data_IF_764831492339
#
_entry.id   IF_764831492339
#
_cell.length_a   1.000
_cell.length_b   1.000
_cell.length_c   1.000
_cell.angle_alpha   90.00
_cell.angle_beta   90.00
_cell.angle_gamma   90.00
#
_symmetry.space_group_name_H-M   'P 1'
#
loop_
_entity.id
_entity.type
_entity.pdbx_description
1 polymer ?
#
# COMPACT_ATOMS: atom_id res chain seq x y z
N UNK A 1 -2.69 -10.10 -14.85
CA UNK A 1 -2.62 -8.99 -14.41
C UNK A 1 -1.43 -8.37 -13.96
N UNK A 2 -0.53 -7.95 -13.94
CA UNK A 2 0.77 -7.40 -13.59
C UNK A 2 0.80 -5.80 -13.40
N UNK A 3 1.51 -5.71 -11.96
CA UNK A 3 1.62 -3.94 -11.46
C UNK A 3 3.38 -3.94 -12.57
N UNK A 4 2.38 -2.73 -13.30
CA UNK A 4 3.68 -1.96 -13.78
C UNK A 4 4.15 -0.63 -13.31
N UNK A 5 3.65 -0.22 -12.20
CA UNK A 5 4.27 0.84 -11.56
C UNK A 5 3.64 0.70 -10.32
N UNK A 6 4.50 1.03 -9.12
CA UNK A 6 3.89 0.85 -7.88
C UNK A 6 4.67 2.48 -7.41
N UNK A 7 3.73 3.52 -6.66
CA UNK A 7 4.15 5.18 -6.17
C UNK A 7 3.90 4.95 -4.81
N UNK A 8 5.07 4.89 -3.87
CA UNK A 8 4.70 5.47 -2.64
C UNK A 8 4.13 7.16 -2.14
N UNK A 9 2.98 7.69 -1.89
CA UNK A 9 2.58 8.47 -1.70
C UNK A 9 3.10 9.24 -0.20
N UNK A 10 2.97 8.82 1.03
CA UNK A 10 3.20 8.90 1.99
C UNK A 10 4.25 7.48 2.66
N UNK A 11 5.00 7.81 3.53
CA UNK A 11 5.86 7.40 4.75
C UNK A 11 5.96 7.68 5.77
N UNK A 12 5.34 6.49 7.04
CA UNK A 12 5.34 6.95 8.15
C UNK A 12 6.24 6.03 9.02
N UNK A 13 6.62 6.91 9.95
CA UNK A 13 7.43 6.32 11.12
C UNK A 13 6.85 5.30 12.01
N UNK A 14 6.06 6.44 13.14
CA UNK A 14 5.20 6.24 13.92
C UNK A 14 3.95 5.90 14.02
N UNK A 15 3.49 5.97 12.80
CA UNK A 15 1.94 5.58 13.08
C UNK A 15 1.56 3.79 12.91
N UNK A 16 0.40 3.71 12.65
CA UNK A 16 -0.14 2.22 12.45
C UNK A 16 -0.07 1.79 11.13
N UNK A 17 -0.54 3.28 10.34
CA UNK A 17 -0.60 3.12 8.74
C UNK A 17 1.02 3.45 8.24
N UNK A 18 2.20 2.45 7.50
CA UNK A 18 3.39 3.19 7.33
C UNK A 18 3.16 3.22 6.39
N UNK A 19 2.54 3.14 5.19
CA UNK A 19 2.51 3.89 4.21
C UNK A 19 1.37 4.02 2.91
N UNK A 20 1.27 4.56 2.19
CA UNK A 20 0.14 4.95 1.47
C UNK A 20 0.83 4.83 0.09
N UNK A 21 0.30 4.20 -0.50
CA UNK A 21 0.84 4.07 -2.29
C UNK A 21 -0.57 4.04 -3.05
N UNK A 22 0.15 4.44 -4.48
CA UNK A 22 -1.33 4.57 -6.10
C UNK A 22 -0.21 3.21 -6.67
N UNK A 23 -1.37 2.33 -7.34
CA UNK A 23 -0.36 1.22 -7.90
C UNK A 23 -1.11 1.13 -9.25
N UNK A 24 -0.47 0.97 -10.46
CA UNK A 24 -0.60 0.76 -11.70
C UNK A 24 -0.54 -0.98 -12.46
N UNK A 25 -1.71 -1.46 -12.72
CA UNK A 25 -2.15 -2.43 -13.31
C UNK A 25 -2.19 -2.69 -14.73
N UNK A 26 -1.17 -3.42 -15.39
CA UNK A 26 -1.13 -3.22 -16.75
C UNK A 26 -1.22 -2.35 -17.59
N UNK A 27 -0.40 -1.19 -17.00
CA UNK A 27 -0.74 0.17 -17.84
C UNK A 27 -1.59 1.03 -17.96
N UNK A 28 -2.71 0.54 -17.24
CA UNK A 28 -4.29 0.58 -18.00
C UNK A 28 -4.91 1.23 -16.44
N UNK A 29 -5.03 0.95 -15.39
CA UNK A 29 -5.94 1.18 -14.40
C UNK A 29 -4.91 1.49 -13.23
N UNK A 30 -4.81 2.78 -12.22
CA UNK A 30 -4.76 2.66 -10.91
C UNK A 30 -5.55 2.61 -10.43
N UNK A 31 -4.76 2.25 -9.31
CA UNK A 31 -5.77 2.03 -7.86
C UNK A 31 -4.90 2.84 -6.98
N UNK A 32 -5.22 3.68 -6.12
CA UNK A 32 -5.09 4.60 -5.33
C UNK A 32 -5.74 3.97 -3.92
N UNK A 33 -4.71 4.94 -2.77
CA UNK A 33 -5.16 4.70 -1.42
C UNK A 33 -5.04 3.06 -1.26
N UNK A 34 -4.01 2.45 -1.34
CA UNK A 34 -3.34 1.54 -1.31
C UNK A 34 -2.38 1.56 0.34
N UNK A 35 -2.53 0.55 1.08
CA UNK A 35 -1.59 0.86 2.07
C UNK A 35 -1.21 -0.57 2.90
N UNK A 36 -0.19 0.15 3.89
CA UNK A 36 1.09 -1.23 4.33
C UNK A 36 0.62 -0.45 5.65
N UNK A 37 0.14 -1.33 6.70
CA UNK A 37 -0.27 -0.84 7.92
C UNK A 37 -0.06 -2.19 9.25
N UNK A 38 0.25 -2.05 10.35
CA UNK A 38 0.60 -2.69 11.04
C UNK A 38 -0.60 -3.55 12.02
N UNK A 39 -0.47 -4.57 11.71
CA UNK A 39 -1.38 -5.50 12.10
C UNK A 39 -1.39 -6.47 13.40
N UNK A 40 -1.94 -6.97 14.19
CA UNK A 40 -1.77 -8.08 14.96
C UNK A 40 -0.42 -8.72 14.80
N UNK A 41 0.12 -9.09 13.79
CA UNK A 41 0.59 -10.11 13.03
C UNK A 41 2.23 -9.72 12.90
N UNK A 42 2.25 -8.25 12.54
CA UNK A 42 2.94 -7.70 11.79
C UNK A 42 2.22 -6.55 10.31
N UNK A 43 3.30 -6.14 9.50
CA UNK A 43 2.82 -5.85 8.51
C UNK A 43 1.79 -6.23 7.85
N UNK A 44 0.49 -5.65 6.85
CA UNK A 44 -0.27 -6.13 6.33
C UNK A 44 -0.45 -5.12 4.84
N UNK A 45 -0.88 -5.58 3.85
CA UNK A 45 -1.56 -4.67 2.80
C UNK A 45 -2.76 -4.64 2.99
N UNK A 46 -3.20 -3.29 3.50
CA UNK A 46 -4.58 -2.98 3.39
C UNK A 46 -4.89 -2.38 2.16
N UNK A 47 -6.05 -3.07 1.60
CA UNK A 47 -6.92 -2.29 0.37
C UNK A 47 -7.62 -0.94 0.37
N UNK A 48 -7.56 -0.48 -0.58
CA UNK A 48 -8.78 1.11 -0.45
C UNK A 48 -10.05 0.52 0.01
N UNK A 49 -10.48 0.88 0.78
CA UNK A 49 -12.03 0.66 1.93
C UNK A 49 -12.50 2.03 1.99
N UNK A 50 -13.49 1.49 1.84
CA UNK A 50 -15.13 3.08 2.60
C UNK A 50 -15.62 2.30 3.45
N UNK A 51 -16.00 3.18 4.70
CA UNK A 51 -16.99 2.58 5.01
C UNK A 51 -18.53 3.00 4.68
N UNK A 52 -19.16 1.91 5.17
CA UNK A 52 -20.33 1.82 4.80
C UNK A 52 -21.33 2.18 6.05
N UNK A 53 -22.46 3.03 5.46
CA UNK A 53 -23.87 3.52 6.34
C UNK A 53 -23.87 3.04 7.83
N UNK A 54 -23.66 1.37 7.26
CA UNK A 54 -24.24 0.10 8.44
C UNK A 54 -22.52 0.51 9.40
N UNK A 55 -21.79 1.19 9.47
CA UNK A 55 -20.49 1.35 10.22
C UNK A 55 -19.47 0.71 9.76
N UNK A 56 -19.49 -0.42 8.79
CA UNK A 56 -18.57 -1.67 8.45
C UNK A 56 -17.69 -0.99 7.66
N UNK A 57 -16.87 -1.04 6.87
CA UNK A 57 -15.44 -1.22 6.09
C UNK A 57 -15.42 -2.44 5.17
N UNK A 58 -16.11 -1.54 4.02
CA UNK A 58 -15.93 -2.86 2.92
C UNK A 58 -14.57 -2.34 1.95
N UNK A 59 -14.17 -2.83 1.44
CA UNK A 59 -12.87 -2.95 0.07
C UNK A 59 -13.47 -2.73 -1.10
N UNK A 60 -13.37 -0.70 -1.53
CA UNK A 60 -13.44 -1.01 -2.99
C UNK A 60 -12.93 -1.64 -3.64
N UNK A 61 -11.70 -2.32 -3.65
CA UNK A 61 -10.65 -2.74 -4.66
C UNK A 61 -10.01 -4.05 -3.57
N UNK A 62 -10.73 -5.48 -4.48
CA UNK A 62 -9.68 -6.08 -3.46
C UNK A 62 -9.28 -7.49 -4.70
N UNK A 63 -8.32 -8.08 -4.61
CA UNK A 63 -8.23 -9.55 -5.72
C UNK A 63 -9.33 -10.38 -5.18
N UNK A 64 -9.58 -11.13 -6.13
CA UNK A 64 -10.69 -12.31 -6.35
C UNK A 64 -9.88 -13.81 -5.32
N UNK A 65 -8.76 -13.79 -6.01
CA UNK A 65 -7.54 -14.84 -6.08
C UNK A 65 -7.04 -15.01 -5.11
N UNK A 66 -6.37 -16.01 -4.47
CA UNK A 66 -5.35 -16.41 -3.27
C UNK A 66 -3.84 -15.77 -4.24
N UNK A 67 -3.57 -16.17 -5.39
CA UNK A 67 -2.03 -15.90 -6.42
C UNK A 67 -2.62 -14.39 -6.62
N UNK A 68 -3.44 -13.55 -6.78
CA UNK A 68 -3.84 -12.18 -7.23
C UNK A 68 -3.51 -11.91 -6.13
N UNK A 69 -4.20 -12.14 -4.77
CA UNK A 69 -3.48 -11.44 -3.47
C UNK A 69 -1.91 -11.26 -3.74
N UNK A 70 -1.37 -12.76 -3.67
CA UNK A 70 -0.22 -12.92 -3.58
C UNK A 70 1.01 -11.92 -3.97
N UNK A 71 0.35 -11.97 -5.48
CA UNK A 71 1.19 -10.61 -7.09
C UNK A 71 0.94 -9.39 -6.00
N UNK A 72 0.08 -8.98 -5.43
CA UNK A 72 -0.29 -7.37 -5.40
C UNK A 72 0.33 -7.45 -3.81
N UNK A 73 0.27 -8.34 -3.09
CA UNK A 73 1.11 -8.07 -1.58
C UNK A 73 2.37 -8.26 -1.85
N UNK A 74 2.95 -8.79 -2.46
CA UNK A 74 4.47 -9.01 -2.37
C UNK A 74 5.05 -7.78 -2.93
N UNK A 75 4.72 -7.23 -4.43
CA UNK A 75 4.96 -6.67 -4.94
C UNK A 75 4.96 -4.83 -4.01
N UNK A 76 4.18 -4.97 -3.19
CA UNK A 76 3.94 -3.21 -2.52
C UNK A 76 5.02 -3.83 -0.91
N UNK A 77 4.59 -4.50 -0.62
CA UNK A 77 5.71 -5.30 0.14
C UNK A 77 7.29 -4.89 0.29
N UNK A 78 7.28 -5.70 -1.65
CA UNK A 78 8.76 -5.33 -1.66
C UNK A 78 9.36 -3.27 -2.02
N UNK A 79 8.31 -3.19 -2.47
CA UNK A 79 8.51 -1.39 -2.25
C UNK A 79 9.02 -0.95 -0.97
N UNK A 80 7.63 -1.16 -0.25
CA UNK A 80 7.87 -0.48 1.36
C UNK A 80 9.70 -0.76 1.42
N UNK A 81 9.78 -2.00 1.79
CA UNK A 81 11.13 -2.17 2.38
C UNK A 81 12.18 -1.23 1.25
N UNK A 82 12.04 -1.05 0.39
CA UNK A 82 13.12 -0.60 -0.15
C UNK A 82 13.20 1.15 0.03
N UNK A 83 11.70 1.59 0.26
CA UNK A 83 11.44 3.20 0.50
C UNK A 83 11.86 3.59 2.13
N UNK A 84 12.00 1.71 2.78
CA UNK A 84 12.03 2.33 4.07
C UNK A 84 13.48 2.37 4.39
N UNK A 85 14.44 1.01 3.53
CA UNK A 85 15.60 1.01 3.65
C UNK A 85 16.28 2.73 3.03
N UNK A 86 16.02 3.09 2.49
CA UNK A 86 16.27 4.68 1.38
C UNK A 86 16.26 5.86 2.81
N UNK A 87 15.02 5.78 2.70
CA UNK A 87 14.61 7.25 4.09
C UNK A 87 15.53 6.57 5.39
N UNK A 88 16.37 5.34 6.13
CA UNK A 88 16.76 5.39 6.58
C UNK A 88 18.53 5.71 6.33
N UNK A 89 18.76 5.96 4.98
CA UNK A 89 20.29 5.90 4.29
C UNK A 89 20.23 7.77 4.57
N UNK A 90 19.07 8.51 4.04
CA UNK A 90 18.81 9.79 3.47
C UNK A 90 18.60 10.34 5.11
N UNK A 91 17.93 10.24 6.64
CA UNK A 91 18.05 10.68 7.53
C UNK A 91 16.63 11.62 7.27
N UNK A 92 15.80 11.64 5.93
CA UNK A 92 14.64 12.68 6.28
C UNK A 92 13.78 11.85 6.57
N UNK A 93 13.04 13.02 7.19
CA UNK A 93 11.71 12.89 7.44
C UNK A 93 10.69 13.34 6.09
N UNK A 94 9.97 12.42 5.22
CA UNK A 94 9.67 13.15 3.76
C UNK A 94 8.16 13.22 4.28
N UNK A 95 7.17 13.98 4.31
CA UNK A 95 6.20 13.96 3.66
C UNK A 95 6.01 14.59 2.32
N UNK A 96 6.36 13.65 1.45
CA UNK A 96 6.41 13.80 0.31
C UNK A 96 4.94 14.41 -0.42
N UNK A 97 4.64 15.38 -0.53
CA UNK A 97 3.08 16.43 -0.92
C UNK A 97 3.41 16.86 -1.93
N UNK A 98 2.93 16.12 -3.30
CA UNK A 98 1.74 16.43 -4.40
C UNK A 98 1.08 15.17 -4.89
#
# INVERSE_FOLDING_TARGET
>A
MKITDIRIRKLYVDSKIKAIFSVTFDNAFVVHDVKVVEGPNGLIVAMPSRKRPDGKYCDIFHPISADAREVVSSAIMAAYNEAVAQASQDGVTADVTA
#
